data_IF_123726261781
#
_entry.id   IF_123726261781
#
_cell.length_a   1.000
_cell.length_b   1.000
_cell.length_c   1.000
_cell.angle_alpha   90.00
_cell.angle_beta   90.00
_cell.angle_gamma   90.00
#
_symmetry.space_group_name_H-M   'P 1'
#
loop_
_entity.id
_entity.type
_entity.pdbx_description
1 polymer ?
#
# COMPACT_ATOMS: atom_id res chain seq x y z
N UNK A 1 -38.66 -37.75 97.61
CA UNK A 1 -37.93 -36.55 97.16
C UNK A 1 -36.96 -36.88 96.34
N UNK A 2 -35.96 -38.15 95.96
CA UNK A 2 -35.22 -38.17 94.74
C UNK A 2 -35.78 -38.43 93.44
N UNK A 3 -37.24 -38.96 93.12
CA UNK A 3 -37.66 -38.76 91.99
C UNK A 3 -38.78 -37.49 91.55
N UNK A 4 -38.80 -36.68 92.31
CA UNK A 4 -39.32 -34.81 92.26
C UNK A 4 -38.46 -34.49 91.41
N UNK A 5 -37.09 -34.43 92.01
CA UNK A 5 -36.19 -34.04 91.63
C UNK A 5 -35.54 -33.97 90.05
N UNK A 6 -35.96 -35.64 89.97
CA UNK A 6 -35.09 -35.56 88.60
C UNK A 6 -36.36 -35.44 87.42
N UNK A 7 -37.45 -35.18 87.55
CA UNK A 7 -38.70 -35.18 86.83
C UNK A 7 -38.21 -33.37 86.75
N UNK A 8 -38.57 -32.70 87.47
CA UNK A 8 -37.81 -30.97 87.57
C UNK A 8 -36.69 -31.12 86.51
N UNK A 9 -35.22 -31.78 86.93
CA UNK A 9 -34.17 -31.46 85.87
C UNK A 9 -34.71 -31.77 84.70
N UNK A 10 -35.43 -32.57 84.42
CA UNK A 10 -35.94 -33.16 83.30
C UNK A 10 -36.86 -32.19 82.19
N UNK A 11 -37.39 -31.76 83.33
CA UNK A 11 -38.48 -30.94 83.05
C UNK A 11 -37.35 -29.36 82.67
N UNK A 12 -36.83 -29.03 83.10
CA UNK A 12 -35.75 -27.83 82.72
C UNK A 12 -35.00 -27.65 81.30
N UNK A 13 -34.57 -28.99 81.29
CA UNK A 13 -33.58 -29.73 80.14
C UNK A 13 -34.20 -29.99 78.90
N UNK A 14 -35.89 -29.40 79.01
CA UNK A 14 -36.37 -29.82 77.57
C UNK A 14 -36.53 -28.38 77.46
N UNK A 15 -37.07 -27.23 78.09
CA UNK A 15 -37.05 -25.95 77.78
C UNK A 15 -36.25 -25.36 77.41
N UNK A 16 -34.71 -25.43 77.13
CA UNK A 16 -33.37 -24.91 76.67
C UNK A 16 -33.23 -25.72 75.04
N UNK A 17 -33.91 -26.57 74.46
CA UNK A 17 -34.13 -26.65 72.95
C UNK A 17 -34.53 -26.15 72.18
N UNK A 18 -35.54 -25.20 72.93
CA UNK A 18 -36.40 -24.82 71.88
C UNK A 18 -36.08 -23.46 71.09
N UNK A 19 -34.99 -22.62 71.59
CA UNK A 19 -34.12 -21.66 71.17
C UNK A 19 -34.26 -22.14 69.53
N UNK A 20 -35.24 -22.51 68.76
CA UNK A 20 -34.47 -23.00 67.18
C UNK A 20 -33.93 -21.41 66.57
N UNK A 21 -32.70 -21.71 66.03
CA UNK A 21 -31.80 -20.81 65.51
C UNK A 21 -32.78 -20.24 63.87
N UNK A 22 -33.37 -19.32 64.63
CA UNK A 22 -34.19 -18.44 63.40
C UNK A 22 -33.10 -18.70 62.09
N UNK A 23 -33.61 -19.80 61.04
CA UNK A 23 -32.64 -19.21 59.89
C UNK A 23 -32.98 -18.15 59.43
N UNK A 24 -31.58 -17.19 59.53
CA UNK A 24 -31.88 -15.82 58.84
C UNK A 24 -32.13 -16.60 57.10
N UNK A 25 -33.46 -16.07 56.84
CA UNK A 25 -33.52 -16.27 55.47
C UNK A 25 -32.39 -15.28 54.58
N UNK A 26 -31.65 -16.04 53.46
CA UNK A 26 -30.66 -15.32 53.04
C UNK A 26 -31.31 -15.04 51.69
N UNK A 27 -31.51 -13.25 51.40
CA UNK A 27 -32.12 -12.78 51.10
C UNK A 27 -32.19 -13.31 49.24
N UNK A 28 -32.74 -13.36 48.22
CA UNK A 28 -32.56 -13.75 47.39
C UNK A 28 -31.40 -12.92 46.40
N UNK A 29 -30.23 -13.98 46.18
CA UNK A 29 -29.01 -13.34 45.82
C UNK A 29 -29.60 -12.06 44.73
N UNK A 30 -28.36 -11.54 44.62
CA UNK A 30 -28.28 -10.44 43.15
C UNK A 30 -28.15 -11.11 42.15
N UNK A 31 -29.27 -10.05 41.33
CA UNK A 31 -28.54 -10.75 39.90
C UNK A 31 -27.48 -10.77 39.23
N UNK A 32 -26.81 -12.11 38.94
CA UNK A 32 -25.62 -12.54 38.30
C UNK A 32 -25.09 -11.22 37.38
N UNK A 33 -23.77 -11.27 37.15
CA UNK A 33 -23.24 -10.36 35.63
C UNK A 33 -23.31 -10.97 34.74
N UNK A 34 -23.52 -11.19 33.65
CA UNK A 34 -23.30 -11.50 32.26
C UNK A 34 -22.21 -10.38 31.27
N UNK A 35 -21.35 -10.59 31.19
CA UNK A 35 -19.92 -10.43 30.18
C UNK A 35 -20.86 -10.72 28.64
N UNK A 36 -21.31 -9.43 27.78
CA UNK A 36 -21.40 -10.02 26.16
C UNK A 36 -20.94 -8.66 25.70
N UNK A 37 -20.79 -8.89 24.15
CA UNK A 37 -20.75 -7.80 23.60
C UNK A 37 -20.78 -7.83 21.76
N UNK A 38 -21.45 -7.27 20.83
CA UNK A 38 -20.99 -7.23 19.54
C UNK A 38 -20.19 -6.39 18.83
N UNK A 39 -20.49 -6.79 17.73
CA UNK A 39 -19.24 -5.73 16.97
C UNK A 39 -19.93 -5.84 15.76
N UNK A 40 -18.97 -4.18 14.75
CA UNK A 40 -19.63 -4.24 13.53
C UNK A 40 -18.03 -3.89 12.87
N UNK A 41 -17.81 -3.96 11.53
CA UNK A 41 -16.56 -3.65 11.29
C UNK A 41 -17.15 -3.19 9.63
N UNK A 42 -16.06 -1.82 9.51
CA UNK A 42 -16.05 -0.91 8.61
C UNK A 42 -15.24 -1.87 7.22
N UNK A 43 -15.58 -1.91 5.94
CA UNK A 43 -14.67 -2.40 4.74
C UNK A 43 -15.07 -4.00 4.54
N UNK A 44 -16.01 -4.61 5.22
CA UNK A 44 -16.29 -5.89 5.41
C UNK A 44 -15.26 -6.57 6.40
N UNK A 45 -14.91 -6.12 6.79
CA UNK A 45 -13.38 -6.64 7.57
C UNK A 45 -12.02 -6.97 6.52
N UNK A 46 -11.87 -6.36 5.77
CA UNK A 46 -10.99 -6.18 5.26
C UNK A 46 -9.63 -5.34 5.13
N UNK A 47 -8.79 -5.62 5.81
CA UNK A 47 -7.46 -4.62 6.39
C UNK A 47 -7.36 -3.55 5.40
N UNK A 48 -7.16 -2.34 5.96
CA UNK A 48 -6.94 -2.17 7.08
C UNK A 48 -8.73 -1.67 7.35
N UNK A 49 -9.25 -2.00 8.36
CA UNK A 49 -10.39 -1.90 9.23
C UNK A 49 -10.84 -1.18 10.75
N UNK A 50 -11.99 -0.48 10.62
CA UNK A 50 -12.33 0.34 12.11
C UNK A 50 -13.16 -0.85 12.69
N UNK A 51 -12.91 -1.60 13.92
CA UNK A 51 -14.21 -2.47 14.52
C UNK A 51 -14.53 -1.17 15.73
N UNK A 52 -16.02 -0.99 15.25
CA UNK A 52 -16.82 -0.51 16.51
C UNK A 52 -17.38 -1.97 17.50
N UNK A 53 -17.00 -1.90 18.95
CA UNK A 53 -17.30 -3.02 19.78
C UNK A 53 -18.70 -1.91 20.87
N UNK A 54 -19.89 -3.03 20.79
CA UNK A 54 -20.74 -2.38 21.46
C UNK A 54 -21.18 -3.39 22.65
N UNK A 55 -21.16 -2.90 23.76
CA UNK A 55 -21.25 -3.24 25.00
C UNK A 55 -22.47 -3.52 25.54
N UNK A 56 -23.17 -5.05 25.41
CA UNK A 56 -24.36 -6.01 25.89
C UNK A 56 -24.50 -6.32 27.32
N UNK A 57 -23.03 -6.34 27.69
CA UNK A 57 -23.10 -6.97 29.21
C UNK A 57 -24.25 -6.51 30.25
N UNK A 58 -24.46 -7.48 31.01
CA UNK A 58 -25.62 -7.16 32.17
C UNK A 58 -25.01 -7.13 33.65
N UNK A 59 -25.76 -6.01 34.50
CA UNK A 59 -24.84 -5.95 36.08
C UNK A 59 -23.75 -5.57 36.25
N UNK A 60 -23.03 -5.06 35.31
CA UNK A 60 -21.58 -4.99 35.45
C UNK A 60 -21.75 -3.35 35.11
N UNK A 61 -20.39 -3.07 36.38
CA UNK A 61 -19.83 -1.49 36.57
C UNK A 61 -18.85 -1.05 36.10
N UNK A 62 -18.01 -1.89 35.00
CA UNK A 62 -16.41 -1.38 34.78
C UNK A 62 -16.31 -2.48 33.55
N UNK A 63 -15.98 -2.45 32.18
CA UNK A 63 -15.24 -3.07 31.26
C UNK A 63 -13.78 -2.70 31.04
N UNK A 64 -12.73 -3.30 30.79
CA UNK A 64 -12.15 -4.17 30.45
C UNK A 64 -11.52 -4.47 29.31
N UNK A 65 -11.36 -4.07 27.92
CA UNK A 65 -11.06 -4.87 26.51
C UNK A 65 -9.12 -4.92 26.15
N UNK A 66 -9.48 -6.38 26.24
CA UNK A 66 -8.07 -6.78 25.22
C UNK A 66 -8.29 -7.25 23.67
N UNK A 67 -7.93 -6.35 22.83
CA UNK A 67 -8.06 -6.58 21.23
C UNK A 67 -7.28 -7.87 20.64
N UNK A 68 -6.54 -8.10 21.05
CA UNK A 68 -5.66 -9.35 20.83
C UNK A 68 -4.39 -9.14 19.63
N UNK A 69 -4.45 -7.57 19.49
CA UNK A 69 -3.42 -6.48 18.50
C UNK A 69 -2.41 -5.76 19.21
N UNK A 70 -2.52 -6.03 20.65
CA UNK A 70 -1.51 -5.30 21.70
C UNK A 70 -2.56 -3.94 22.30
N UNK A 71 -3.23 -4.19 21.46
CA UNK A 71 -4.09 -2.81 22.19
C UNK A 71 -4.80 -2.86 23.24
N UNK A 72 -5.98 -2.12 24.03
CA UNK A 72 -6.47 -2.81 25.45
C UNK A 72 -7.51 -1.11 25.40
N UNK A 73 -8.54 -0.99 26.09
CA UNK A 73 -9.24 -0.07 26.22
C UNK A 73 -10.16 -0.08 27.57
N UNK A 74 -10.61 0.85 28.49
CA UNK A 74 -11.78 0.85 29.49
C UNK A 74 -13.34 1.35 29.15
N UNK A 75 -13.26 1.87 27.43
CA UNK A 75 -14.69 2.67 27.36
C UNK A 75 -15.61 1.34 27.18
N UNK A 76 -16.68 1.74 27.23
CA UNK A 76 -18.08 1.21 27.22
C UNK A 76 -17.68 0.39 25.91
N UNK A 77 -18.29 1.38 24.41
CA UNK A 77 -17.67 0.86 23.18
C UNK A 77 -16.65 1.67 22.90
N UNK A 78 -15.83 1.11 22.85
CA UNK A 78 -14.40 1.20 21.67
C UNK A 78 -14.73 1.35 20.44
N UNK A 79 -13.71 2.16 19.47
CA UNK A 79 -13.52 2.20 18.09
C UNK A 79 -11.91 1.38 18.08
N UNK A 80 -11.54 0.56 17.48
CA UNK A 80 -10.32 0.34 17.25
C UNK A 80 -10.04 0.15 15.69
N UNK A 81 -8.88 0.38 15.24
CA UNK A 81 -8.26 -0.17 14.21
C UNK A 81 -7.32 -1.17 14.10
N UNK A 82 -7.88 -2.54 13.44
CA UNK A 82 -7.16 -3.09 12.55
C UNK A 82 -6.08 -3.18 11.45
N UNK A 83 -5.02 -2.71 11.86
CA UNK A 83 -4.18 -2.50 10.16
C UNK A 83 -3.40 -4.03 9.69
N UNK A 84 -3.65 -5.04 10.57
CA UNK A 84 -2.87 -6.03 9.73
C UNK A 84 -3.92 -7.15 9.83
N UNK A 85 -3.71 -7.99 8.97
CA UNK A 85 -4.58 -9.46 8.97
C UNK A 85 -4.50 -10.30 10.03
N UNK A 86 -5.04 -11.16 9.99
CA UNK A 86 -5.33 -12.34 10.82
C UNK A 86 -6.74 -12.71 11.64
N UNK A 87 -6.57 -13.25 12.46
CA UNK A 87 -7.31 -13.99 13.44
C UNK A 87 -7.44 -13.63 14.71
N UNK A 88 -8.09 -12.27 15.42
CA UNK A 88 -7.69 -11.69 16.52
C UNK A 88 -8.87 -11.87 17.71
N UNK A 89 -8.57 -12.47 18.59
CA UNK A 89 -9.04 -12.70 19.76
C UNK A 89 -9.31 -11.92 21.15
N UNK A 90 -10.39 -11.06 20.66
CA UNK A 90 -11.08 -9.90 21.50
C UNK A 90 -11.92 -10.53 23.06
N UNK A 91 -10.71 -9.80 23.85
CA UNK A 91 -11.40 -10.46 25.29
C UNK A 91 -12.31 -8.90 26.30
N UNK A 92 -12.87 -9.14 26.12
CA UNK A 92 -14.19 -8.36 27.05
C UNK A 92 -13.93 -9.13 28.68
N UNK A 93 -13.58 -8.25 30.02
CA UNK A 93 -13.30 -8.42 31.14
C UNK A 93 -14.56 -7.74 31.93
N UNK A 94 -15.62 -8.08 32.59
CA UNK A 94 -16.62 -7.20 32.97
C UNK A 94 -16.37 -7.02 34.47
N UNK A 95 -16.31 -6.20 35.07
CA UNK A 95 -16.41 -6.02 36.44
C UNK A 95 -18.17 -5.74 36.94
N UNK A 96 -18.71 -7.19 38.04
CA UNK A 96 -19.75 -6.83 38.58
C UNK A 96 -19.87 -5.79 39.97
N UNK A 97 -21.47 -5.45 39.24
CA UNK A 97 -22.22 -4.26 39.95
C UNK A 97 -21.53 -4.65 41.77
N UNK A 98 -21.76 -5.87 41.66
CA UNK A 98 -21.89 -7.00 43.01
C UNK A 98 -20.49 -7.89 43.24
N UNK A 99 -19.30 -7.01 43.62
CA UNK A 99 -18.60 -7.74 43.47
C UNK A 99 -17.71 -8.66 44.72
N UNK A 100 -18.98 -8.64 45.55
CA UNK A 100 -18.99 -9.59 47.22
C UNK A 100 -19.47 -10.49 46.43
N UNK A 101 -20.41 -11.08 45.68
CA UNK A 101 -20.80 -12.24 45.81
C UNK A 101 -20.28 -12.66 43.78
N UNK A 102 -20.09 -11.65 43.27
CA UNK A 102 -19.76 -12.45 42.12
C UNK A 102 -18.20 -12.13 41.56
N UNK A 103 -16.96 -12.58 40.86
CA UNK A 103 -16.04 -12.44 40.38
C UNK A 103 -16.35 -11.66 38.88
N UNK A 104 -14.97 -11.45 38.49
CA UNK A 104 -14.95 -10.71 37.05
C UNK A 104 -15.26 -11.76 36.42
N UNK A 105 -15.98 -11.30 35.02
CA UNK A 105 -16.78 -12.49 34.30
C UNK A 105 -15.75 -11.90 32.42
N UNK A 106 -15.79 -12.38 31.97
CA UNK A 106 -15.20 -12.54 30.60
C UNK A 106 -15.92 -13.07 29.64
N UNK A 107 -16.23 -12.41 28.33
CA UNK A 107 -16.14 -12.90 26.82
C UNK A 107 -15.60 -12.92 25.91
N UNK A 108 -15.16 -13.83 24.90
CA UNK A 108 -14.25 -13.63 23.72
C UNK A 108 -15.00 -14.03 22.63
N UNK A 109 -14.50 -13.36 21.63
CA UNK A 109 -14.73 -13.45 20.22
C UNK A 109 -13.76 -13.44 19.35
N UNK A 110 -13.59 -14.37 18.42
CA UNK A 110 -12.65 -13.92 17.14
C UNK A 110 -13.15 -13.71 16.15
N UNK A 111 -12.18 -12.32 16.22
CA UNK A 111 -12.57 -11.33 14.36
C UNK A 111 -11.48 -11.85 13.54
N UNK A 112 -12.09 -11.85 12.26
CA UNK A 112 -11.42 -12.85 11.17
C UNK A 112 -11.44 -10.76 10.43
N UNK A 113 -9.80 -10.60 10.58
CA UNK A 113 -9.29 -9.32 9.74
C UNK A 113 -8.70 -9.78 8.10
N UNK A 114 -9.69 -9.58 7.17
CA UNK A 114 -9.35 -10.51 6.10
C UNK A 114 -8.15 -9.45 5.25
N UNK A 115 -7.53 -10.58 3.87
CA UNK A 115 -6.64 -9.95 3.59
C UNK A 115 -7.10 -9.10 2.26
N UNK A 116 -6.53 -7.91 2.22
CA UNK A 116 -7.42 -6.88 0.96
C UNK A 116 -6.63 -7.63 -0.20
N UNK A 117 -5.92 -8.21 -0.55
CA UNK A 117 -5.30 -9.08 -1.60
C UNK A 117 -5.43 -10.34 -1.58
N UNK A 118 -6.39 -11.14 -0.90
CA UNK A 118 -6.59 -12.39 -0.89
C UNK A 118 -7.48 -13.01 -2.47
N UNK A 119 -6.37 -13.76 -3.27
CA UNK A 119 -7.00 -14.38 -4.26
C UNK A 119 -6.71 -13.54 -5.68
N UNK A 120 -5.59 -12.34 -5.08
CA UNK A 120 -5.22 -11.73 -6.13
C UNK A 120 -3.42 -12.53 -5.86
N UNK A 121 -3.12 -12.19 -7.27
CA UNK A 121 -1.12 -12.60 -7.88
C UNK A 121 -0.48 -11.20 -7.74
N UNK A 122 0.51 -11.14 -6.93
CA UNK A 122 1.59 -10.14 -6.90
C UNK A 122 2.70 -10.43 -8.71
N UNK A 123 2.41 -9.36 -9.20
CA UNK A 123 3.41 -9.68 -10.55
C UNK A 123 3.69 -8.24 -10.84
N UNK A 124 5.23 -8.52 -10.77
CA UNK A 124 6.33 -7.21 -11.37
C UNK A 124 6.20 -7.13 -13.12
N UNK A 125 5.48 -6.23 -13.85
CA UNK A 125 5.25 -5.41 -14.74
C UNK A 125 6.57 -4.72 -15.47
N UNK A 126 7.12 -5.16 -16.37
CA UNK A 126 8.42 -4.16 -16.80
C UNK A 126 8.72 -4.03 -18.48
N UNK A 127 9.18 -3.05 -19.36
CA UNK A 127 9.82 -3.06 -20.17
C UNK A 127 10.90 -3.04 -20.46
N UNK A 128 11.50 -3.17 -21.64
CA UNK A 128 12.94 -3.35 -21.90
C UNK A 128 12.78 -3.33 -23.34
N UNK A 129 14.27 -2.72 -23.65
CA UNK A 129 14.82 -1.52 -25.39
C UNK A 129 15.68 -3.06 -25.17
N UNK A 130 16.12 -3.98 -26.68
CA UNK A 130 16.56 -4.84 -27.12
C UNK A 130 17.20 -3.83 -28.19
N UNK A 131 18.68 -5.13 -28.83
CA UNK A 131 18.72 -4.60 -30.51
C UNK A 131 17.57 -5.06 -31.35
N UNK A 132 16.64 -5.74 -31.02
CA UNK A 132 15.49 -6.02 -31.98
C UNK A 132 14.34 -5.19 -31.99
N UNK A 133 14.67 -3.98 -30.86
CA UNK A 133 13.06 -3.15 -30.87
C UNK A 133 12.79 -3.67 -29.18
N UNK A 134 11.40 -3.10 -28.76
CA UNK A 134 10.94 -3.06 -27.20
C UNK A 134 10.03 -4.17 -26.91
N UNK A 135 10.01 -4.53 -25.77
CA UNK A 135 8.83 -5.38 -25.58
C UNK A 135 8.44 -5.11 -23.66
N UNK A 136 7.32 -5.20 -23.92
CA UNK A 136 6.72 -5.38 -22.27
C UNK A 136 6.81 -7.35 -21.75
N UNK A 137 6.97 -7.20 -20.45
CA UNK A 137 7.36 -8.04 -19.86
C UNK A 137 6.40 -7.96 -18.32
N UNK A 138 6.02 -9.51 -18.05
CA UNK A 138 5.71 -9.80 -16.54
C UNK A 138 6.52 -11.08 -15.65
N UNK A 139 6.61 -11.04 -14.62
CA UNK A 139 7.49 -11.74 -13.56
C UNK A 139 6.03 -12.07 -12.72
N UNK A 140 5.65 -13.43 -11.80
CA UNK A 140 4.88 -13.77 -11.20
C UNK A 140 5.80 -13.37 -9.86
N UNK A 141 5.42 -13.13 -8.86
CA UNK A 141 6.23 -12.54 -7.53
C UNK A 141 5.70 -13.75 -6.92
N UNK A 142 6.54 -14.87 -6.81
CA UNK A 142 6.72 -16.07 -6.11
C UNK A 142 7.90 -16.01 -5.41
N UNK A 143 8.29 -16.89 -4.15
CA UNK A 143 9.23 -17.05 -3.97
C UNK A 143 10.44 -18.06 -4.37
N UNK A 144 9.90 -18.42 -5.99
CA UNK A 144 10.70 -19.33 -6.91
C UNK A 144 11.82 -18.54 -7.46
N UNK A 145 12.13 -19.29 -8.19
CA UNK A 145 13.27 -18.39 -9.72
C UNK A 145 12.19 -17.67 -10.24
N UNK A 146 12.76 -16.12 -10.81
CA UNK A 146 12.17 -15.55 -11.49
C UNK A 146 11.86 -15.91 -12.61
N UNK A 147 10.33 -16.12 -13.15
CA UNK A 147 9.86 -16.68 -15.25
C UNK A 147 9.86 -15.40 -16.00
N UNK A 148 10.46 -15.04 -16.52
CA UNK A 148 10.01 -13.70 -17.42
C UNK A 148 8.96 -14.24 -18.39
N UNK A 149 7.74 -13.85 -18.38
CA UNK A 149 6.61 -14.00 -19.64
C UNK A 149 6.50 -12.96 -20.33
N UNK A 150 7.40 -12.95 -21.59
CA UNK A 150 7.19 -11.75 -22.60
C UNK A 150 5.49 -11.81 -23.11
N UNK A 151 5.31 -10.12 -23.40
CA UNK A 151 3.77 -9.77 -24.08
C UNK A 151 3.74 -10.11 -25.56
N UNK A 152 2.90 -10.14 -26.04
CA UNK A 152 2.28 -10.58 -27.80
C UNK A 152 3.35 -9.23 -28.06
N UNK A 153 3.87 -9.73 -29.09
CA UNK A 153 4.95 -8.74 -30.11
C UNK A 153 4.06 -7.74 -30.70
N UNK A 154 4.52 -6.66 -30.39
CA UNK A 154 4.05 -5.02 -31.04
C UNK A 154 5.23 -4.47 -32.60
N UNK A 155 5.48 -3.54 -32.92
CA UNK A 155 6.23 -2.70 -33.24
C UNK A 155 6.63 -1.45 -32.47
N UNK A 156 7.01 -2.06 -31.28
CA UNK A 156 7.06 -1.27 -29.87
C UNK A 156 8.88 -1.03 -30.42
N UNK A 157 9.30 0.01 -30.08
CA UNK A 157 10.88 0.32 -30.25
C UNK A 157 11.87 0.85 -29.12
N UNK A 158 11.22 1.77 -28.58
CA UNK A 158 11.26 2.27 -27.51
C UNK A 158 10.65 2.38 -26.23
N UNK A 159 9.88 1.03 -25.39
CA UNK A 159 8.84 1.75 -24.49
C UNK A 159 9.80 2.11 -23.19
N UNK A 160 9.02 3.15 -23.00
CA UNK A 160 9.53 3.90 -21.89
C UNK A 160 8.92 3.60 -20.69
N UNK A 161 7.66 4.12 -20.13
CA UNK A 161 6.47 3.86 -19.21
C UNK A 161 5.83 2.96 -19.30
N UNK A 162 5.15 2.36 -17.78
CA UNK A 162 4.15 1.29 -17.58
C UNK A 162 3.21 2.13 -16.90
N UNK A 163 1.86 1.41 -16.88
CA UNK A 163 1.00 1.81 -16.03
C UNK A 163 -0.07 0.60 -15.96
N UNK A 164 -0.36 0.04 -14.71
CA UNK A 164 -1.01 -1.16 -14.62
C UNK A 164 -2.27 -0.69 -13.93
N UNK A 165 -3.70 -1.08 -14.97
CA UNK A 165 -5.35 -0.45 -14.25
C UNK A 165 -5.55 -1.90 -13.92
N UNK A 166 -5.67 -2.15 -12.83
CA UNK A 166 -5.97 -3.42 -11.66
C UNK A 166 -7.39 -3.36 -11.78
N UNK A 167 -8.07 -2.27 -12.10
CA UNK A 167 -9.51 -2.60 -11.94
C UNK A 167 -9.86 -2.80 -13.27
N UNK A 168 -9.48 -2.70 -14.32
CA UNK A 168 -10.16 -3.33 -15.88
C UNK A 168 -8.86 -4.44 -16.55
N UNK A 169 -7.81 -4.75 -15.54
CA UNK A 169 -7.08 -5.61 -15.93
C UNK A 169 -6.65 -5.39 -17.51
N UNK A 170 -5.89 -4.36 -17.33
CA UNK A 170 -5.23 -3.71 -18.60
C UNK A 170 -3.68 -3.11 -18.37
N UNK A 171 -2.71 -3.44 -19.01
CA UNK A 171 -1.25 -2.81 -19.15
C UNK A 171 -1.20 -1.54 -20.22
N UNK A 172 -0.88 -0.62 -19.47
CA UNK A 172 -0.49 0.60 -21.20
C UNK A 172 1.05 0.67 -20.82
N UNK A 173 1.41 1.34 -22.09
CA UNK A 173 2.78 0.98 -22.23
C UNK A 173 3.07 2.26 -23.02
N UNK A 174 3.66 3.31 -22.88
CA UNK A 174 4.81 4.33 -23.52
C UNK A 174 5.48 4.01 -24.70
N UNK A 175 5.25 4.43 -25.69
CA UNK A 175 6.60 4.52 -26.58
C UNK A 175 7.11 5.69 -27.00
N UNK A 176 8.28 6.00 -27.16
CA UNK A 176 8.97 7.60 -27.02
C UNK A 176 9.31 7.54 -28.56
N UNK A 177 9.87 6.67 -29.11
CA UNK A 177 10.64 6.15 -30.61
C UNK A 177 9.27 6.44 -31.21
N UNK A 178 8.30 5.40 -31.08
CA UNK A 178 7.02 4.99 -32.18
C UNK A 178 6.41 6.64 -32.13
N UNK A 179 6.25 7.00 -30.52
CA UNK A 179 5.15 7.78 -30.61
C UNK A 179 3.80 7.61 -30.30
N UNK A 180 3.93 6.78 -29.30
CA UNK A 180 2.52 5.52 -29.40
C UNK A 180 2.28 5.17 -28.15
N UNK A 181 1.30 5.19 -27.77
CA UNK A 181 0.54 4.14 -26.14
C UNK A 181 -0.33 3.09 -26.83
N UNK A 182 0.12 2.12 -26.04
CA UNK A 182 -0.34 0.50 -26.25
C UNK A 182 -0.90 0.07 -25.16
N UNK A 183 -2.12 -0.50 -25.19
CA UNK A 183 -2.89 -1.18 -24.50
C UNK A 183 -2.67 -2.59 -24.55
N UNK A 184 -2.76 -3.39 -23.53
CA UNK A 184 -2.74 -4.78 -24.00
C UNK A 184 -3.24 -5.54 -22.44
N UNK A 185 -4.01 -6.65 -22.52
CA UNK A 185 -4.21 -7.36 -21.09
C UNK A 185 -3.42 -7.04 -20.02
N UNK A 186 -3.59 -7.89 -18.83
CA UNK A 186 -3.25 -8.36 -17.96
C UNK A 186 -2.22 -9.47 -17.87
N UNK A 187 -2.37 -10.01 -19.20
CA UNK A 187 -1.37 -11.19 -19.23
C UNK A 187 -0.66 -11.02 -20.44
N UNK A 188 -0.25 -10.07 -20.80
CA UNK A 188 0.29 -9.46 -21.88
C UNK A 188 -0.28 -9.75 -23.08
N UNK A 189 -1.66 -9.66 -23.33
CA UNK A 189 -2.05 -10.26 -24.70
C UNK A 189 -3.08 -9.02 -25.17
N UNK A 190 -3.51 -9.50 -26.36
CA UNK A 190 -4.43 -8.59 -27.06
C UNK A 190 -3.51 -7.08 -27.50
N UNK A 191 -2.81 -6.61 -27.37
CA UNK A 191 -2.13 -5.40 -28.28
C UNK A 191 -3.10 -4.84 -28.71
N UNK A 192 -3.23 -3.52 -28.28
CA UNK A 192 -3.69 -2.57 -29.32
C UNK A 192 -3.38 -1.34 -29.41
N UNK A 193 -2.99 -0.55 -30.24
CA UNK A 193 -2.05 0.58 -30.33
C UNK A 193 -3.34 1.83 -29.97
N UNK A 194 -3.40 2.63 -28.82
CA UNK A 194 -4.71 3.21 -28.61
C UNK A 194 -4.54 5.04 -28.80
N UNK A 195 -3.24 5.27 -29.24
CA UNK A 195 -2.44 6.47 -29.62
C UNK A 195 -1.57 6.26 -30.33
N UNK A 196 -1.64 6.81 -31.71
CA UNK A 196 -0.26 7.35 -32.26
C UNK A 196 -0.06 8.36 -33.20
N UNK A 197 0.93 8.90 -32.74
CA UNK A 197 1.42 9.96 -33.43
C UNK A 197 0.86 10.38 -35.28
N UNK A 198 1.56 9.22 -35.91
CA UNK A 198 0.99 9.06 -37.24
C UNK A 198 -0.52 9.15 -37.96
N UNK A 199 -1.58 9.19 -36.65
CA UNK A 199 -2.81 9.10 -37.29
C UNK A 199 -3.34 10.89 -36.83
N UNK A 200 -3.60 11.31 -37.63
CA UNK A 200 -5.12 12.56 -37.64
C UNK A 200 -5.31 12.74 -36.41
N UNK A 201 -4.99 13.33 -36.31
CA UNK A 201 -5.89 14.15 -34.48
C UNK A 201 -5.02 13.59 -33.45
N UNK A 202 -4.02 12.79 -33.72
CA UNK A 202 -3.94 11.97 -32.46
C UNK A 202 -2.25 12.68 -31.87
N UNK A 203 -2.02 13.31 -32.74
CA UNK A 203 -0.34 14.09 -32.94
C UNK A 203 0.24 14.43 -31.77
N UNK A 204 -1.17 14.93 -31.25
CA UNK A 204 -0.74 15.08 -29.48
C UNK A 204 0.21 14.21 -28.57
N UNK A 205 -0.06 12.79 -28.87
CA UNK A 205 0.78 11.79 -27.99
C UNK A 205 2.48 11.84 -27.90
N UNK A 206 2.73 12.65 -29.33
CA UNK A 206 4.18 13.17 -29.46
C UNK A 206 5.01 11.96 -29.11
N UNK A 207 6.28 12.01 -28.12
CA UNK A 207 7.33 10.92 -27.42
C UNK A 207 6.74 10.88 -26.44
N UNK A 208 5.73 9.76 -25.51
CA UNK A 208 5.29 10.07 -24.50
C UNK A 208 6.23 9.33 -23.65
N UNK A 209 6.22 9.90 -22.41
CA UNK A 209 7.42 9.17 -21.43
C UNK A 209 6.57 7.99 -20.26
N UNK A 210 6.87 8.92 -18.98
CA UNK A 210 6.32 8.46 -17.49
C UNK A 210 4.59 8.40 -18.07
N UNK A 211 3.79 7.28 -17.48
CA UNK A 211 2.63 7.21 -17.42
C UNK A 211 1.60 6.61 -16.56
N UNK A 212 0.92 7.16 -15.78
CA UNK A 212 -0.57 6.58 -14.96
C UNK A 212 -1.88 6.34 -15.58
N UNK A 213 -2.42 5.60 -14.80
CA UNK A 213 -3.93 5.63 -14.96
C UNK A 213 -4.24 6.12 -13.46
N UNK A 214 -5.65 6.88 -13.74
CA UNK A 214 -6.26 7.53 -12.70
C UNK A 214 -7.76 7.61 -13.43
N UNK A 215 -8.67 6.44 -12.45
CA UNK A 215 -10.13 6.37 -12.63
C UNK A 215 -10.26 5.71 -14.41
N UNK A 216 -10.89 6.26 -15.26
CA UNK A 216 -11.47 6.44 -16.57
C UNK A 216 -10.10 6.73 -17.23
N UNK A 217 -9.17 7.38 -16.68
CA UNK A 217 -8.05 8.00 -17.90
C UNK A 217 -6.50 7.52 -17.88
N UNK A 218 -5.75 7.49 -18.69
CA UNK A 218 -4.32 7.90 -19.04
C UNK A 218 -4.26 9.08 -18.79
N UNK A 219 -3.08 9.36 -18.19
CA UNK A 219 -2.06 10.31 -18.04
C UNK A 219 -0.28 10.11 -18.46
N UNK A 220 0.24 11.11 -19.49
CA UNK A 220 1.73 10.33 -19.69
C UNK A 220 2.01 11.98 -19.60
N UNK A 221 3.43 11.75 -19.43
CA UNK A 221 4.45 12.91 -19.70
C UNK A 221 4.97 13.30 -20.89
N UNK A 222 5.40 14.27 -21.39
CA UNK A 222 6.45 14.54 -22.30
C UNK A 222 6.66 16.15 -22.93
N UNK A 223 7.13 16.56 -23.45
CA UNK A 223 7.64 17.69 -24.18
C UNK A 223 6.51 18.57 -23.29
N UNK A 224 6.32 19.89 -22.77
CA UNK A 224 5.32 20.75 -22.68
C UNK A 224 4.17 20.51 -21.49
N UNK A 225 4.75 19.15 -20.80
CA UNK A 225 3.73 19.43 -19.90
C UNK A 225 3.57 17.71 -19.53
N UNK A 226 2.17 17.50 -18.61
CA UNK A 226 1.21 16.36 -18.54
C UNK A 226 0.09 16.22 -19.39
N UNK A 227 0.11 15.24 -20.09
CA UNK A 227 -1.43 14.82 -21.18
C UNK A 227 -1.96 14.00 -20.40
N UNK A 228 -3.20 14.04 -21.04
CA UNK A 228 -4.27 12.61 -20.74
C UNK A 228 -5.54 12.04 -21.78
N UNK A 229 -5.67 11.24 -21.61
CA UNK A 229 -6.71 11.03 -22.78
C UNK A 229 -7.53 9.94 -21.95
N UNK A 230 -9.02 9.32 -22.63
CA UNK A 230 -9.75 8.32 -22.06
C UNK A 230 -8.80 7.20 -22.15
N UNK A 231 -9.33 5.53 -21.40
CA UNK A 231 -8.39 4.80 -21.07
C UNK A 231 -8.74 3.63 -22.73
N UNK A 232 -9.60 4.00 -23.93
CA UNK A 232 -9.10 3.94 -25.31
C UNK A 232 -8.68 4.56 -26.20
N UNK A 233 -7.96 5.85 -25.62
CA UNK A 233 -6.91 6.63 -26.34
C UNK A 233 -8.04 7.99 -26.70
N UNK A 234 -9.28 7.63 -26.73
CA UNK A 234 -10.08 8.99 -27.08
C UNK A 234 -9.97 10.05 -25.97
N UNK A 235 -9.90 11.14 -26.97
CA UNK A 235 -10.17 12.34 -26.32
C UNK A 235 -9.00 12.80 -25.58
N UNK A 236 -7.93 12.65 -26.69
CA UNK A 236 -6.44 13.23 -26.00
C UNK A 236 -6.35 14.85 -26.04
N UNK A 237 -5.90 15.26 -24.68
CA UNK A 237 -5.58 16.54 -24.24
C UNK A 237 -4.43 16.83 -23.33
N UNK A 238 -4.08 18.52 -23.56
CA UNK A 238 -3.23 19.04 -22.48
C UNK A 238 -3.70 18.90 -21.53
N UNK A 239 -3.28 18.03 -20.39
CA UNK A 239 -4.11 18.12 -19.20
C UNK A 239 -3.21 19.46 -18.19
N UNK A 240 -1.77 19.65 -17.74
CA UNK A 240 -1.08 20.19 -17.38
C UNK A 240 -0.19 21.28 -18.24
N UNK A 241 -0.01 22.59 -18.67
CA UNK A 241 0.63 23.09 -19.72
C UNK A 241 1.94 23.54 -19.05
N UNK A 242 2.61 23.10 -18.74
CA UNK A 242 4.32 23.61 -17.94
C UNK A 242 5.00 24.57 -19.32
N UNK A 243 4.80 24.76 -20.78
CA UNK A 243 5.42 25.13 -22.23
C UNK A 243 6.94 24.63 -21.45
N UNK A 244 7.52 25.78 -22.09
CA UNK A 244 9.32 25.56 -21.53
C UNK A 244 9.65 26.11 -20.09
N UNK A 245 8.89 26.21 -19.11
CA UNK A 245 9.51 26.12 -18.01
C UNK A 245 9.10 25.01 -17.29
N UNK A 246 9.96 24.47 -15.79
CA UNK A 246 10.06 23.06 -15.26
C UNK A 246 8.88 22.93 -14.64
N UNK A 247 8.35 21.67 -14.85
CA UNK A 247 8.99 20.73 -14.98
C UNK A 247 8.58 20.44 -17.01
N UNK A 248 9.17 20.98 -17.24
CA UNK A 248 9.49 20.78 -19.28
C UNK A 248 9.13 19.96 -19.43
N UNK A 249 9.43 18.39 -19.29
CA UNK A 249 9.89 17.20 -19.55
C UNK A 249 9.73 15.74 -18.33
N UNK A 250 8.20 16.06 -18.27
CA UNK A 250 7.96 14.73 -16.92
C UNK A 250 8.62 13.59 -17.57
N UNK A 251 9.38 13.04 -17.13
CA UNK A 251 9.63 11.50 -17.13
C UNK A 251 9.12 10.16 -16.60
N UNK A 252 9.23 10.54 -15.61
CA UNK A 252 8.42 9.33 -14.23
C UNK A 252 7.60 10.49 -13.03
N UNK A 253 6.11 9.31 -12.80
CA UNK A 253 5.44 10.38 -12.67
C UNK A 253 4.18 9.09 -11.58
N UNK A 254 3.88 9.84 -10.49
CA UNK A 254 3.53 9.31 -9.21
C UNK A 254 1.76 9.74 -9.13
N UNK A 255 0.97 9.00 -8.86
CA UNK A 255 -0.24 10.26 -8.36
C UNK A 255 -0.65 9.72 -6.87
N UNK A 256 -0.41 10.76 -5.69
CA UNK A 256 -0.94 10.18 -4.52
C UNK A 256 -2.44 10.67 -4.79
N UNK A 257 -3.62 9.75 -4.55
CA UNK A 257 -4.80 9.51 -4.11
C UNK A 257 -5.07 10.47 -2.75
N UNK A 258 -4.55 10.30 -1.61
CA UNK A 258 -4.79 10.95 -0.69
C UNK A 258 -4.29 12.62 -0.65
N UNK A 259 -2.83 12.69 -1.06
CA UNK A 259 -2.91 14.34 -0.86
C UNK A 259 -3.78 14.86 -2.69
N UNK A 260 -4.05 14.45 -3.62
CA UNK A 260 -4.71 14.53 -4.88
C UNK A 260 -3.26 15.00 -5.46
N UNK A 261 -2.16 15.14 -5.34
CA UNK A 261 -0.93 15.70 -5.88
C UNK A 261 -0.55 14.92 -6.87
N UNK A 262 0.18 14.95 -8.31
CA UNK A 262 0.90 14.27 -8.99
C UNK A 262 2.41 14.58 -8.74
N UNK A 263 3.50 13.49 -8.26
CA UNK A 263 5.21 13.70 -7.96
C UNK A 263 5.67 13.45 -8.85
N UNK A 264 6.87 14.11 -9.66
CA UNK A 264 7.67 13.92 -10.33
C UNK A 264 8.94 13.92 -10.87
N UNK A 265 9.23 13.47 -11.23
CA UNK A 265 10.79 13.35 -11.73
C UNK A 265 11.26 14.52 -13.35
N UNK A 266 11.88 15.16 -13.68
CA UNK A 266 12.05 15.46 -14.77
C UNK A 266 13.14 15.94 -15.77
N UNK A 267 13.84 15.08 -16.71
CA UNK A 267 14.96 14.90 -16.87
C UNK A 267 15.32 16.07 -18.36
N UNK A 268 16.12 16.79 -17.75
CA UNK A 268 16.88 17.79 -18.35
C UNK A 268 18.35 17.65 -18.53
N UNK A 269 18.76 17.85 -19.69
CA UNK A 269 20.45 18.15 -20.24
C UNK A 269 21.17 19.24 -19.54
N UNK A 270 20.22 20.47 -19.38
CA UNK A 270 20.75 21.62 -19.09
C UNK A 270 20.61 22.40 -17.58
N UNK A 271 20.26 21.33 -16.92
CA UNK A 271 19.82 21.48 -15.31
C UNK A 271 19.34 21.41 -14.89
N UNK A 272 17.69 22.03 -15.76
CA UNK A 272 16.64 22.55 -15.21
C UNK A 272 15.75 21.50 -14.87
N UNK A 273 16.13 20.01 -14.65
CA UNK A 273 15.50 18.90 -14.11
C UNK A 273 15.51 19.12 -13.03
N UNK A 274 14.71 18.55 -12.14
CA UNK A 274 14.52 18.40 -10.58
C UNK A 274 13.09 17.21 -10.28
N UNK A 275 13.37 17.33 -9.27
CA UNK A 275 11.75 16.53 -8.15
C UNK A 275 10.78 17.73 -7.82
N UNK A 276 9.47 17.43 -7.99
CA UNK A 276 8.44 18.18 -8.12
C UNK A 276 7.36 17.71 -7.96
N UNK A 277 6.28 18.19 -6.90
CA UNK A 277 5.24 18.38 -6.95
C UNK A 277 4.00 19.12 -7.71
N UNK A 278 3.21 18.76 -8.14
CA UNK A 278 1.89 19.58 -8.74
C UNK A 278 -0.07 18.63 -8.09
N UNK A 279 -0.94 19.80 -8.25
CA UNK A 279 -1.99 19.27 -7.70
C UNK A 279 -2.66 19.35 -8.89
N UNK A 280 -3.44 17.62 -9.03
CA UNK A 280 -4.10 17.30 -10.26
C UNK A 280 -5.05 18.53 -10.95
N UNK A 281 -5.20 19.82 -10.35
CA UNK A 281 -5.87 20.98 -11.24
C UNK A 281 -4.39 21.86 -11.95
N UNK A 282 -3.46 21.41 -11.61
CA UNK A 282 -2.35 22.00 -12.67
C UNK A 282 -1.80 23.45 -11.74
N UNK A 283 -2.71 23.35 -10.53
CA UNK A 283 -2.13 24.87 -9.09
C UNK A 283 -0.72 23.95 -8.13
N UNK A 284 -0.35 25.05 -7.66
CA UNK A 284 0.64 24.59 -6.50
C UNK A 284 1.93 23.58 -7.30
N UNK A 285 2.30 23.85 -7.99
CA UNK A 285 3.20 23.31 -8.38
C UNK A 285 4.92 23.80 -7.72
N UNK A 286 5.68 23.00 -6.76
CA UNK A 286 6.55 22.78 -5.78
C UNK A 286 7.60 21.87 -6.29
N UNK A 287 8.66 23.00 -6.53
CA UNK A 287 10.03 22.37 -6.55
C UNK A 287 10.84 21.95 -5.37
N UNK A 288 11.28 20.26 -5.10
CA UNK A 288 11.57 20.08 -3.86
C UNK A 288 13.11 19.87 -4.06
N UNK A 289 13.68 19.49 -4.84
CA UNK A 289 14.82 19.20 -5.54
C UNK A 289 15.48 19.69 -6.09
N UNK A 290 16.00 20.89 -6.55
CA UNK A 290 16.63 21.49 -7.94
C UNK A 290 17.54 21.07 -8.46
N UNK A 291 17.82 20.92 -10.16
CA UNK A 291 19.18 20.59 -10.69
C UNK A 291 19.65 19.32 -10.33
N UNK A 292 18.57 18.14 -10.33
CA UNK A 292 18.90 16.60 -10.92
C UNK A 292 18.42 16.53 -12.46
N UNK A 293 18.84 15.40 -12.44
CA UNK A 293 18.55 15.17 -13.67
C UNK A 293 18.01 13.47 -13.31
N UNK A 294 16.39 13.48 -13.06
CA UNK A 294 15.88 12.05 -12.29
C UNK A 294 15.30 11.46 -13.78
N UNK A 295 15.74 10.19 -13.64
CA UNK A 295 15.29 9.20 -14.38
C UNK A 295 13.83 8.22 -14.23
N UNK A 296 13.86 7.91 -12.64
CA UNK A 296 12.94 7.54 -12.22
C UNK A 296 12.45 8.02 -11.20
N UNK A 297 11.40 7.30 -10.87
CA UNK A 297 10.37 7.77 -9.26
C UNK A 297 9.83 6.47 -8.86
N UNK A 298 9.98 6.40 -8.15
CA UNK A 298 9.02 5.76 -6.64
C UNK A 298 8.50 6.47 -5.79
N UNK A 299 7.02 6.46 -5.22
CA UNK A 299 7.15 7.38 -3.75
C UNK A 299 6.13 6.01 -2.82
N UNK A 300 6.54 6.14 -1.88
CA UNK A 300 6.39 5.42 -0.67
C UNK A 300 5.18 6.17 -0.11
N UNK A 301 3.94 6.34 0.05
CA UNK A 301 2.84 7.10 0.28
C UNK A 301 2.79 7.06 1.92
N UNK A 302 2.96 5.79 1.82
CA UNK A 302 2.69 5.19 3.24
C UNK A 302 3.62 5.49 4.50
N UNK A 303 4.66 5.81 3.60
CA UNK A 303 6.16 5.67 4.85
C UNK A 303 6.45 7.65 4.67
N UNK A 304 6.05 8.08 3.64
CA UNK A 304 6.34 9.23 3.10
C UNK A 304 7.94 9.61 2.30
N UNK A 305 8.29 8.23 1.94
CA UNK A 305 9.36 8.38 1.31
C UNK A 305 9.61 8.41 -0.39
N UNK A 306 10.48 8.24 -0.64
CA UNK A 306 11.00 9.21 -2.41
C UNK A 306 12.12 8.15 -2.68
N UNK A 307 11.92 7.56 -3.69
CA UNK A 307 13.19 7.15 -4.10
C UNK A 307 13.38 7.02 -5.44
N UNK A 308 14.64 7.56 -6.23
CA UNK A 308 14.94 8.57 -7.25
C UNK A 308 16.06 7.57 -7.94
N UNK A 309 16.42 7.31 -9.44
CA UNK A 309 17.40 7.26 -10.07
C UNK A 309 17.71 8.47 -10.43
N UNK A 310 19.45 9.13 -10.62
CA UNK A 310 19.82 10.74 -10.46
C UNK A 310 20.83 10.11 -11.38
N UNK A 311 20.52 11.01 -12.59
CA UNK A 311 21.89 10.92 -13.57
C UNK A 311 23.04 12.41 -12.89
N UNK A 312 24.15 11.94 -12.11
CA UNK A 312 24.87 12.97 -12.04
C UNK A 312 26.08 13.74 -13.08
N UNK A 313 25.46 14.96 -13.36
CA UNK A 313 25.91 15.85 -14.59
C UNK A 313 26.77 17.11 -13.85
N UNK A 314 27.58 17.92 -14.94
CA UNK A 314 28.22 19.08 -14.24
C UNK A 314 27.06 19.81 -13.89
N UNK A 315 27.40 20.45 -13.01
CA UNK A 315 26.15 21.66 -12.32
C UNK A 315 24.89 20.63 -11.33
N UNK A 316 24.90 19.32 -11.32
CA UNK A 316 24.02 18.88 -10.89
C UNK A 316 23.77 18.91 -9.11
N UNK A 317 22.78 18.61 -8.38
CA UNK A 317 22.75 19.16 -6.79
C UNK A 317 23.66 17.51 -5.99
N UNK A 318 23.93 16.50 -6.92
CA UNK A 318 24.18 15.47 -6.65
C UNK A 318 25.70 14.98 -7.34
N UNK A 319 26.33 14.55 -6.68
CA UNK A 319 28.13 14.22 -7.66
C UNK A 319 28.27 12.60 -8.10
N UNK A 320 26.99 12.12 -8.10
CA UNK A 320 27.62 10.38 -8.24
C UNK A 320 26.60 10.18 -8.82
N UNK A 321 26.16 9.23 -10.13
CA UNK A 321 24.91 8.48 -10.71
C UNK A 321 24.78 7.37 -9.27
N UNK A 322 23.14 7.23 -9.66
CA UNK A 322 22.82 6.23 -8.30
C UNK A 322 21.47 6.78 -8.09
N UNK A 323 20.88 5.66 -7.19
CA UNK A 323 19.59 5.45 -6.40
C UNK A 323 19.65 6.12 -5.37
N UNK A 324 18.60 6.90 -5.19
CA UNK A 324 18.61 7.90 -4.18
C UNK A 324 17.68 7.65 -3.53
N UNK A 325 17.54 8.45 -2.09
CA UNK A 325 16.48 8.02 -1.10
C UNK A 325 16.42 9.87 -0.45
N UNK A 326 14.81 9.90 -0.29
CA UNK A 326 14.81 11.38 0.15
C UNK A 326 13.31 11.05 1.38
N UNK A 327 13.38 11.75 1.92
CA UNK A 327 11.49 12.63 2.63
C UNK A 327 10.62 13.08 1.14
N UNK A 328 9.48 12.66 1.24
CA UNK A 328 8.32 13.39 -0.05
C UNK A 328 8.58 14.88 -0.07
N UNK A 329 8.79 15.23 0.80
CA UNK A 329 9.39 16.99 0.64
C UNK A 329 10.82 17.07 0.29
N UNK A 330 11.61 16.70 -0.56
CA UNK A 330 13.18 16.21 -0.80
C UNK A 330 14.07 15.87 0.22
N UNK A 331 13.61 16.57 1.29
CA UNK A 331 14.93 16.66 2.53
C UNK A 331 15.16 15.27 2.97
N UNK A 332 16.87 15.36 3.24
CA UNK A 332 17.26 14.02 3.94
C UNK A 332 18.06 13.51 2.31
N UNK A 333 18.28 14.02 1.01
CA UNK A 333 18.41 12.82 0.26
C UNK A 333 19.75 12.35 0.37
N UNK A 334 19.49 10.89 -0.21
CA UNK A 334 21.00 10.37 0.63
C UNK A 334 20.98 9.02 -0.58
N UNK A 335 22.24 8.40 -1.17
CA UNK A 335 22.28 7.48 -1.94
C UNK A 335 22.39 6.47 -1.29
N UNK A 336 21.42 5.32 -2.12
CA UNK A 336 21.42 4.47 -1.26
C UNK A 336 21.77 3.00 -2.45
N UNK A 337 21.96 3.17 -3.83
CA UNK A 337 22.49 2.39 -4.69
C UNK A 337 22.92 2.56 -5.94
N UNK A 338 23.28 1.74 -6.52
CA UNK A 338 23.84 2.58 -8.12
C UNK A 338 23.57 1.54 -9.22
N UNK A 339 22.88 2.23 -10.49
CA UNK A 339 22.28 1.65 -11.89
C UNK A 339 23.01 1.27 -12.92
N UNK A 340 24.66 1.70 -12.73
CA UNK A 340 25.76 1.25 -13.81
C UNK A 340 25.68 2.33 -14.06
N UNK A 341 25.80 2.07 -15.91
CA UNK A 341 26.84 3.49 -16.33
C UNK A 341 25.55 3.76 -17.17
N UNK A 342 24.58 3.67 -17.09
CA UNK A 342 23.40 4.28 -18.09
C UNK A 342 22.29 4.13 -16.96
N UNK A 343 21.74 5.31 -17.47
CA UNK A 343 20.30 6.04 -16.24
C UNK A 343 19.64 4.75 -16.61
N UNK A 344 18.96 4.16 -15.32
CA UNK A 344 17.63 3.08 -15.11
C UNK A 344 16.47 4.32 -15.54
N UNK A 345 15.48 3.86 -15.89
CA UNK A 345 13.88 4.68 -16.22
C UNK A 345 12.67 3.55 -15.41
N UNK A 346 13.14 2.87 -14.49
CA UNK A 346 12.34 2.04 -13.52
C UNK A 346 12.67 1.76 -12.53
N UNK A 347 12.12 2.17 -11.60
CA UNK A 347 12.00 1.28 -10.08
C UNK A 347 10.29 1.00 -9.15
N UNK A 348 10.17 -0.03 -8.23
CA UNK A 348 8.96 0.13 -7.77
C UNK A 348 9.66 -1.07 -6.34
N UNK A 349 8.13 -0.59 -5.81
CA UNK A 349 8.16 -1.38 -4.31
C UNK A 349 7.46 -2.72 -3.92
N UNK A 350 7.70 -3.72 -3.60
CA UNK A 350 7.42 -4.44 -3.38
C UNK A 350 7.03 -4.73 -1.42
N UNK A 351 5.51 -4.32 -1.93
CA UNK A 351 5.59 -3.76 0.31
C UNK A 351 5.08 -5.28 0.42
N UNK A 352 5.07 -6.14 0.00
CA UNK A 352 5.04 -7.47 0.96
C UNK A 352 6.02 -8.24 1.24
N UNK A 353 7.14 -7.81 0.48
CA UNK A 353 8.37 -8.10 1.10
C UNK A 353 9.51 -7.19 1.35
N UNK A 354 8.91 -5.85 1.73
CA UNK A 354 9.34 -4.22 1.64
C UNK A 354 10.82 -4.31 1.25
N UNK A 355 10.64 -4.54 -0.07
CA UNK A 355 12.10 -4.82 -1.27
C UNK A 355 11.84 -3.85 -2.26
N UNK A 356 12.63 -2.69 -2.65
CA UNK A 356 12.82 -2.12 -3.87
C UNK A 356 13.36 -2.33 -4.71
N UNK A 357 12.81 -2.82 -6.09
CA UNK A 357 13.17 -3.04 -7.16
C UNK A 357 13.83 -2.10 -8.24
N UNK A 358 14.70 -2.11 -9.62
CA UNK A 358 15.68 -1.22 -9.91
C UNK A 358 16.11 -1.80 -10.83
N UNK A 359 15.86 -1.16 -11.98
CA UNK A 359 17.05 -1.46 -13.30
C UNK A 359 18.52 -1.21 -13.51
N UNK A 360 19.19 -1.91 -13.91
CA UNK A 360 20.47 -2.05 -13.09
C UNK A 360 20.96 -2.06 -15.22
N UNK A 361 21.75 -0.97 -15.67
CA UNK A 361 22.14 -1.39 -17.23
C UNK A 361 23.93 -0.69 -17.77
N UNK A 362 23.98 -1.64 -18.19
CA UNK A 362 25.88 -1.00 -18.86
C UNK A 362 25.85 -0.25 -20.46
N UNK A 363 24.45 -0.35 -21.18
CA UNK A 363 24.24 0.00 -22.04
C UNK A 363 23.06 0.42 -22.39
N UNK A 364 22.77 1.01 -23.68
CA UNK A 364 20.75 1.28 -23.39
C UNK A 364 20.28 0.16 -24.72
N UNK A 365 21.37 -0.85 -25.11
CA UNK A 365 20.94 -1.99 -26.34
C UNK A 365 21.51 -3.29 -25.95
N UNK A 366 22.04 -3.36 -24.17
CA UNK A 366 22.82 -4.22 -23.81
C UNK A 366 21.64 -5.36 -23.02
N UNK A 367 21.71 -6.68 -23.62
CA UNK A 367 21.06 -7.57 -22.86
C UNK A 367 22.54 -7.99 -21.31
N UNK A 368 22.85 -7.56 -21.00
CA UNK A 368 23.38 -7.81 -19.61
C UNK A 368 23.00 -6.95 -18.64
N UNK A 369 21.96 -6.20 -19.00
CA UNK A 369 21.29 -5.94 -17.95
C UNK A 369 20.71 -6.32 -16.99
N UNK A 370 20.10 -6.17 -16.14
CA UNK A 370 19.64 -6.50 -14.73
C UNK A 370 18.22 -5.78 -14.11
N UNK A 371 17.66 -6.56 -13.07
CA UNK A 371 16.78 -6.19 -11.98
C UNK A 371 17.33 -5.94 -11.09
N UNK A 372 17.83 -4.73 -10.15
CA UNK A 372 18.48 -5.33 -8.53
C UNK A 372 17.37 -5.48 -7.66
N UNK A 373 17.35 -6.35 -6.86
CA UNK A 373 16.55 -6.17 -5.54
C UNK A 373 17.19 -6.21 -4.33
N UNK A 374 17.25 -5.25 -3.35
CA UNK A 374 17.77 -4.58 -2.09
C UNK A 374 16.12 -4.14 -1.18
N UNK A 375 16.69 -4.41 -0.04
CA UNK A 375 16.33 -3.68 1.25
C UNK A 375 15.67 -2.42 0.52
N UNK A 376 14.47 -1.64 1.23
CA UNK A 376 14.43 -0.32 1.05
C UNK A 376 14.92 0.50 1.42
N UNK A 377 16.48 0.38 2.44
CA UNK A 377 17.17 1.14 2.36
C UNK A 377 18.69 1.02 1.64
N UNK A 378 18.01 -0.16 0.54
CA UNK A 378 19.46 -0.01 -0.20
C UNK A 378 20.05 -0.82 -0.09
N UNK A 379 20.31 -1.52 1.63
CA UNK A 379 20.67 -3.08 1.85
C UNK A 379 20.68 -3.81 1.39
N UNK A 380 21.49 -4.91 0.91
CA UNK A 380 21.74 -6.15 0.69
C UNK A 380 21.11 -6.08 -0.89
N UNK A 381 21.41 -5.21 -1.70
CA UNK A 381 21.32 -5.84 -2.54
C UNK A 381 21.60 -7.06 -3.41
N UNK A 382 20.77 -7.61 -4.49
CA UNK A 382 21.16 -8.85 -4.80
C UNK A 382 20.94 -8.41 -6.48
N UNK A 383 21.61 -9.53 -7.46
CA UNK A 383 21.13 -9.56 -8.97
C UNK A 383 19.78 -10.54 -8.59
N UNK A 384 18.63 -10.26 -8.93
CA UNK A 384 17.49 -10.87 -8.41
C UNK A 384 17.05 -10.77 -10.10
N UNK A 385 17.16 -10.50 -11.19
CA UNK A 385 16.59 -11.07 -12.49
C UNK A 385 17.68 -10.66 -13.89
N UNK A 386 18.41 -11.39 -14.48
CA UNK A 386 19.46 -10.80 -14.89
C UNK A 386 19.78 -11.54 -16.56
N UNK A 387 20.39 -10.55 -17.44
CA UNK A 387 19.72 -11.11 -19.29
C UNK A 387 18.41 -10.22 -19.75
N UNK A 388 18.13 -9.02 -18.75
CA UNK A 388 17.11 -8.03 -19.20
C UNK A 388 17.44 -6.68 -19.46
N UNK A 389 17.19 -6.03 -20.06
CA UNK A 389 17.76 -4.39 -20.43
C UNK A 389 16.57 -3.90 -20.08
N UNK A 390 15.84 -3.65 -18.75
CA UNK A 390 14.67 -3.52 -18.24
C UNK A 390 14.77 -1.30 -18.19
N UNK A 391 13.71 -1.13 -18.40
CA UNK A 391 13.41 0.15 -18.80
C UNK A 391 11.92 0.51 -17.16
N UNK A 392 11.21 1.19 -17.62
CA UNK A 392 9.91 0.97 -16.77
C UNK A 392 9.42 0.07 -16.00
N UNK A 393 9.03 0.21 -14.92
CA UNK A 393 8.53 -1.06 -13.86
C UNK A 393 7.41 -0.66 -12.59
N UNK A 394 6.40 -1.94 -12.59
CA UNK A 394 5.77 -1.59 -11.53
C UNK A 394 5.33 -2.88 -11.06
N UNK A 395 4.74 -2.93 -9.69
CA UNK A 395 4.65 -4.12 -8.81
C UNK A 395 3.56 -4.32 -8.91
N UNK A 396 2.40 -4.60 -9.18
CA UNK A 396 0.75 -4.48 -8.71
C UNK A 396 0.18 -6.37 -8.03
N UNK A 397 -0.57 -6.27 -7.01
CA UNK A 397 -1.35 -7.16 -7.10
C UNK A 397 -2.72 -7.32 -7.96
N UNK A 398 -2.87 -8.27 -8.54
CA UNK A 398 -3.78 -8.20 -9.61
C UNK A 398 -4.49 -9.45 -9.76
N UNK A 399 -5.68 -9.89 -10.29
CA UNK A 399 -6.15 -11.07 -10.64
C UNK A 399 -5.77 -11.16 -12.41
N UNK A 400 -5.35 -12.87 -12.39
CA UNK A 400 -4.73 -13.03 -13.51
C UNK A 400 -5.45 -14.09 -14.21
#
# INVERSE_FOLDING_TARGET
MKKIIFYLILALFTLTLGTGCKKKELGTPPASTIANFTYTATNNGVAPCEVTFTNTSINAKGSFWDFGNGQTSTEVDPVILFDSIGFFTVKLTCTPVNNLYYNQLEKSMIINVKDPNAGLTQVLYFTSRGPSGGNGHMVILDDGVPKVQDFEATDMERPYGIAVDTAHSKVYITDYSVGAIYRFNSDGKNPLKILDVNVAGQEIVGDPEGIFVLGDKIYWGRTGGIYRANLDGTNPEIFINTGSTPPEYPIDMQYDTTSGKIYLVNDKTDYSGGYFSVNLDGTGLTEYIPAIDGTALEVDFATGKTYMAIYASTGSSVTENGIYMCNIDGTGLSKIGDFGSKATWGMTIDYKRNKLFWGYKVSNSDPDGKIIRANLDGSSPEDWLTGVSPHAMQVVWIKL
#
